data_IF_303235747539
#
_entry.id   IF_303235747539
#
_cell.length_a   1.000
_cell.length_b   1.000
_cell.length_c   1.000
_cell.angle_alpha   90.00
_cell.angle_beta   90.00
_cell.angle_gamma   90.00
#
_symmetry.space_group_name_H-M   'P 1'
#
loop_
_entity.id
_entity.type
_entity.pdbx_description
1 polymer ?
#
# COMPACT_ATOMS: atom_id res chain seq x y z
N UNK A 1 -13.55 7.60 32.59
CA UNK A 1 -12.71 6.80 32.32
C UNK A 1 -10.98 7.56 31.43
N UNK A 2 -10.21 7.10 32.06
CA UNK A 2 -8.73 7.41 31.64
C UNK A 2 -8.64 7.30 30.48
N UNK A 3 -8.81 8.11 29.06
CA UNK A 3 -8.56 8.06 27.41
C UNK A 3 -7.32 7.81 27.27
N UNK A 4 -7.26 7.11 26.47
CA UNK A 4 -6.14 7.17 25.36
C UNK A 4 -6.20 7.37 24.01
N UNK A 5 -5.48 8.51 23.56
CA UNK A 5 -5.82 9.16 22.61
C UNK A 5 -4.48 8.81 21.09
N UNK A 6 -4.53 8.70 20.05
CA UNK A 6 -3.38 8.63 19.10
C UNK A 6 -3.48 9.90 18.58
N UNK A 7 -2.22 10.54 18.49
CA UNK A 7 -1.77 11.94 17.39
C UNK A 7 -1.08 11.31 16.45
N UNK A 8 -1.84 11.05 14.74
CA UNK A 8 -1.33 10.67 13.74
C UNK A 8 -0.82 11.60 13.21
N UNK A 9 0.72 12.02 12.91
CA UNK A 9 1.35 13.43 12.44
C UNK A 9 1.18 12.86 10.92
N UNK A 10 0.91 13.77 10.13
CA UNK A 10 1.05 13.99 8.83
C UNK A 10 1.08 15.12 8.05
N UNK A 11 1.79 16.23 8.86
CA UNK A 11 1.91 17.08 7.88
C UNK A 11 2.78 17.72 7.41
N UNK A 12 3.79 16.66 7.29
CA UNK A 12 5.49 16.56 5.86
C UNK A 12 4.88 17.16 4.63
N UNK A 13 6.20 17.85 4.23
CA UNK A 13 6.05 17.81 2.76
C UNK A 13 6.51 16.37 2.23
N UNK A 14 7.27 15.74 2.77
CA UNK A 14 8.08 14.49 2.14
C UNK A 14 8.87 14.75 1.12
N UNK A 15 9.80 15.67 0.75
CA UNK A 15 10.77 16.34 -0.07
C UNK A 15 11.51 15.38 -0.85
N UNK A 16 11.71 13.99 -0.30
CA UNK A 16 12.14 12.62 -0.77
C UNK A 16 11.23 11.70 -1.77
N UNK A 17 10.16 12.27 -1.53
CA UNK A 17 9.13 11.35 -2.37
C UNK A 17 8.69 12.32 -3.76
N UNK A 18 9.26 12.14 -4.73
CA UNK A 18 8.83 13.04 -5.82
C UNK A 18 6.68 13.07 -6.23
N UNK A 19 6.84 13.85 -7.12
CA UNK A 19 5.20 14.20 -7.61
C UNK A 19 4.66 15.10 -6.67
N UNK A 20 3.22 15.45 -6.96
CA UNK A 20 2.11 16.16 -7.54
C UNK A 20 1.37 15.64 -6.06
N UNK A 21 1.04 14.26 -5.16
CA UNK A 21 0.40 13.87 -4.50
C UNK A 21 1.49 13.42 -3.55
N UNK A 22 1.44 13.86 -2.06
CA UNK A 22 1.92 13.90 -0.66
C UNK A 22 1.56 12.40 -0.60
N UNK A 23 3.21 12.45 -0.27
CA UNK A 23 3.27 10.55 0.09
C UNK A 23 2.23 9.88 0.93
N UNK A 24 1.96 10.74 2.16
CA UNK A 24 0.81 9.89 2.51
C UNK A 24 0.01 10.02 2.23
N UNK A 25 -0.39 10.27 1.36
CA UNK A 25 -1.91 9.91 0.31
C UNK A 25 -1.67 9.53 -0.63
N UNK A 26 -1.01 8.77 -1.23
CA UNK A 26 -0.42 7.70 -2.04
C UNK A 26 -1.23 6.43 -2.15
N UNK A 27 -1.57 5.72 -2.55
CA UNK A 27 -2.25 4.74 -2.92
C UNK A 27 -1.37 3.52 -2.33
N UNK A 28 -2.03 2.25 -1.37
CA UNK A 28 -1.26 1.65 -0.77
C UNK A 28 -2.26 0.20 -0.71
N UNK A 29 -2.20 -0.63 -2.07
CA UNK A 29 -3.13 -1.68 -1.70
C UNK A 29 -4.33 -1.51 -1.45
N UNK A 30 -4.63 -0.43 -2.92
CA UNK A 30 -6.25 -0.16 -2.80
C UNK A 30 -6.61 1.07 -1.28
N UNK A 31 -5.61 1.32 -0.99
CA UNK A 31 -6.30 2.50 0.69
C UNK A 31 -4.83 3.69 0.52
N UNK A 32 -5.34 4.68 0.86
CA UNK A 32 -4.49 5.73 0.82
C UNK A 32 -3.71 5.38 2.32
N UNK A 33 -1.76 5.58 2.62
CA UNK A 33 -0.69 5.40 3.50
C UNK A 33 -1.57 6.04 4.74
N UNK A 34 -1.87 7.02 4.77
CA UNK A 34 -2.82 8.02 6.09
C UNK A 34 -3.53 6.92 6.39
N UNK A 35 -4.64 6.87 5.33
CA UNK A 35 -5.89 5.87 5.97
C UNK A 35 -5.56 4.59 6.68
N UNK A 36 -4.59 3.93 6.43
CA UNK A 36 -3.50 2.64 6.99
C UNK A 36 -3.50 2.97 7.75
N UNK A 37 -2.82 4.10 8.41
CA UNK A 37 -2.28 4.58 10.16
C UNK A 37 -3.53 4.88 10.80
N UNK A 38 -4.39 5.57 10.14
CA UNK A 38 -5.35 6.04 11.29
C UNK A 38 -6.41 4.75 11.73
N UNK A 39 -6.85 4.10 10.66
CA UNK A 39 -7.62 2.91 11.00
C UNK A 39 -6.66 2.23 12.22
N UNK A 40 -5.33 2.00 11.73
CA UNK A 40 -4.95 0.55 12.65
C UNK A 40 -4.83 1.19 14.46
N UNK A 41 -5.36 2.82 14.64
CA UNK A 41 -5.45 2.97 15.87
C UNK A 41 -7.26 3.26 15.97
N UNK A 42 -7.95 3.86 15.14
CA UNK A 42 -9.38 3.54 15.57
C UNK A 42 -10.08 1.99 15.42
N UNK A 43 -9.45 0.89 15.15
CA UNK A 43 -9.97 -0.38 15.06
C UNK A 43 -9.16 -0.79 16.49
N UNK A 44 -8.25 -0.63 17.67
CA UNK A 44 -7.48 -0.45 18.88
C UNK A 44 -8.32 -0.72 19.65
N UNK A 45 -8.87 -1.52 20.94
CA UNK A 45 -9.76 -1.58 21.60
C UNK A 45 -9.27 -0.96 22.96
N UNK A 46 -7.73 -0.29 22.92
CA UNK A 46 -7.35 0.37 24.43
C UNK A 46 -7.32 2.27 23.50
N UNK A 47 -7.79 2.50 22.55
CA UNK A 47 -7.63 4.08 21.97
C UNK A 47 -8.81 4.14 22.08
N UNK A 48 -8.78 5.42 23.02
CA UNK A 48 -10.42 6.25 22.74
C UNK A 48 -11.09 7.06 22.01
N UNK A 49 -10.22 8.19 21.33
CA UNK A 49 -10.03 8.86 20.20
C UNK A 49 -8.40 8.99 19.30
N UNK A 50 -8.40 9.29 18.15
CA UNK A 50 -7.92 9.58 17.03
C UNK A 50 -7.63 10.74 16.62
N UNK A 51 -6.57 11.95 16.60
CA UNK A 51 -5.94 13.06 16.01
C UNK A 51 -4.88 13.17 15.23
N UNK A 52 -5.63 13.66 14.12
CA UNK A 52 -4.91 13.94 12.76
C UNK A 52 -4.49 15.26 12.78
N UNK A 53 -3.32 15.16 12.74
CA UNK A 53 -2.26 16.26 12.05
C UNK A 53 -1.88 16.41 11.04
N UNK A 54 -2.13 17.27 10.22
CA UNK A 54 -2.01 17.25 8.65
C UNK A 54 -1.13 19.10 8.10
N UNK A 55 -0.95 19.17 6.93
CA UNK A 55 -0.89 20.26 6.42
C UNK A 55 -1.78 20.64 5.61
N UNK A 56 -2.54 22.19 5.90
CA UNK A 56 -3.32 22.77 5.93
C UNK A 56 -3.83 22.33 3.84
N UNK A 57 -3.01 22.92 3.48
CA UNK A 57 -2.79 22.46 1.88
C UNK A 57 -3.32 21.47 1.23
N UNK A 58 -2.85 20.41 2.34
CA UNK A 58 -3.52 19.02 1.87
C UNK A 58 -4.91 18.73 2.47
N UNK A 59 -6.10 19.73 2.78
CA UNK A 59 -7.30 19.43 3.38
C UNK A 59 -7.84 18.40 2.46
N UNK A 60 -8.18 18.65 0.57
CA UNK A 60 -8.84 18.06 0.17
C UNK A 60 -8.14 16.47 -0.36
N UNK A 61 -6.78 16.24 0.20
CA UNK A 61 -6.79 14.90 -0.02
C UNK A 61 -6.83 14.25 1.53
N UNK A 62 -6.84 14.87 2.51
CA UNK A 62 -7.35 14.19 3.49
C UNK A 62 -8.59 13.91 3.43
N UNK A 63 -9.41 14.81 3.22
CA UNK A 63 -11.21 14.40 3.41
C UNK A 63 -11.04 13.28 2.66
N UNK A 64 -10.74 12.98 1.20
CA UNK A 64 -10.49 11.94 0.73
C UNK A 64 -10.29 10.73 0.98
N UNK A 65 -8.94 11.05 2.14
CA UNK A 65 -8.45 9.52 2.29
C UNK A 65 -9.17 9.10 3.98
N UNK A 66 -9.74 9.93 4.74
CA UNK A 66 -10.36 9.69 5.70
C UNK A 66 -12.31 10.00 5.49
N UNK A 67 -12.85 9.83 4.58
CA UNK A 67 -14.18 9.79 4.60
C UNK A 67 -14.54 8.36 4.88
N UNK A 68 -15.84 8.19 5.88
CA UNK A 68 -16.43 7.46 6.31
C UNK A 68 -15.35 6.89 7.35
N UNK A 69 -14.42 7.29 8.01
CA UNK A 69 -13.83 7.18 9.42
C UNK A 69 -14.37 8.44 10.49
N UNK A 70 -14.68 7.87 11.75
CA UNK A 70 -15.02 8.56 12.81
C UNK A 70 -14.22 9.74 13.19
N UNK A 71 -13.81 10.87 12.75
CA UNK A 71 -12.33 11.65 13.39
C UNK A 71 -12.88 12.97 13.67
N UNK A 72 -12.27 13.53 14.63
CA UNK A 72 -12.32 14.89 14.82
C UNK A 72 -11.58 15.80 13.75
N UNK A 73 -11.95 17.38 13.65
CA UNK A 73 -11.33 17.87 12.79
C UNK A 73 -9.95 17.91 12.66
N UNK A 74 -8.89 18.07 11.65
CA UNK A 74 -7.48 17.98 11.64
C UNK A 74 -7.50 18.92 12.08
N UNK A 75 -5.94 18.87 12.41
CA UNK A 75 -5.18 20.07 13.22
C UNK A 75 -4.26 20.82 12.18
N UNK A 76 -4.06 21.78 11.88
CA UNK A 76 -2.88 22.22 11.15
C UNK A 76 -1.76 22.04 11.68
N UNK A 77 -0.80 21.46 11.33
CA UNK A 77 0.49 21.35 11.27
C UNK A 77 1.94 22.44 11.26
N UNK A 78 2.44 22.34 12.38
CA UNK A 78 3.47 23.74 12.05
C UNK A 78 4.71 23.57 10.61
N UNK A 79 5.93 24.37 10.67
CA UNK A 79 7.03 24.13 9.74
C UNK A 79 7.86 23.00 9.99
N UNK A 80 7.64 22.74 11.33
CA UNK A 80 8.72 21.43 11.81
C UNK A 80 7.69 20.15 12.50
N UNK A 81 8.47 19.26 12.52
CA UNK A 81 7.36 17.76 12.87
C UNK A 81 7.52 17.95 14.74
N UNK A 82 8.06 18.59 15.38
CA UNK A 82 8.32 19.21 16.91
C UNK A 82 7.06 19.64 16.81
N UNK A 83 6.65 21.32 16.27
CA UNK A 83 5.55 21.66 16.48
C UNK A 83 4.21 21.38 15.86
N UNK A 84 4.20 20.14 14.75
CA UNK A 84 2.98 20.16 14.26
C UNK A 84 2.26 18.52 15.80
N UNK A 85 3.27 18.16 16.65
CA UNK A 85 3.01 17.15 17.41
C UNK A 85 2.66 18.00 18.81
N UNK A 86 3.39 19.07 18.75
CA UNK A 86 3.18 20.11 20.08
C UNK A 86 1.57 21.05 19.59
N UNK A 87 1.07 21.07 18.51
CA UNK A 87 0.15 21.81 18.13
C UNK A 87 -1.35 20.87 18.44
N UNK A 88 -1.29 19.50 17.98
CA UNK A 88 -1.91 18.14 18.20
C UNK A 88 -1.35 18.39 19.05
N UNK A 89 -1.28 17.86 20.52
CA UNK A 89 -1.11 17.54 22.07
C UNK A 89 -1.69 18.75 22.67
N UNK A 90 -1.85 20.35 22.74
CA UNK A 90 -2.63 21.41 22.59
C UNK A 90 -3.82 21.18 22.17
N UNK A 91 -4.30 20.85 20.82
CA UNK A 91 -5.79 20.12 20.40
C UNK A 91 -6.33 19.19 21.56
N UNK A 92 -5.83 17.97 21.75
CA UNK A 92 -5.95 16.98 22.24
C UNK A 92 -6.11 17.14 23.95
N UNK A 93 -5.51 18.31 24.42
CA UNK A 93 -5.56 18.79 25.87
C UNK A 93 -6.91 19.03 26.27
N UNK A 94 -8.06 19.10 25.61
CA UNK A 94 -8.90 19.28 25.74
C UNK A 94 -9.75 18.25 26.04
N UNK A 95 -9.73 17.06 25.80
CA UNK A 95 -9.86 15.92 25.73
C UNK A 95 -9.61 14.77 27.42
N UNK A 96 -8.69 15.75 28.37
CA UNK A 96 -8.07 15.32 29.26
C UNK A 96 -7.95 13.93 29.54
N UNK A 97 -7.08 13.04 28.21
CA UNK A 97 -6.33 12.01 28.14
C UNK A 97 -5.45 11.83 29.71
N UNK A 98 -5.24 10.34 29.76
CA UNK A 98 -4.06 10.12 30.58
C UNK A 98 -3.12 9.54 29.47
N UNK A 99 -3.21 9.04 28.56
CA UNK A 99 -1.90 8.53 27.66
C UNK A 99 -2.32 9.29 26.41
N UNK A 100 -0.94 9.09 25.79
CA UNK A 100 -1.26 9.58 23.80
C UNK A 100 -0.12 8.91 23.57
N UNK A 101 -0.27 8.35 21.94
CA UNK A 101 0.09 7.30 21.10
C UNK A 101 0.35 8.41 19.91
N UNK A 102 1.87 9.05 20.12
CA UNK A 102 2.55 9.76 18.60
C UNK A 102 2.97 9.06 17.48
N UNK A 103 2.13 8.92 16.47
CA UNK A 103 2.72 7.91 15.35
C UNK A 103 2.73 8.85 14.23
N UNK A 104 3.47 8.32 13.17
CA UNK A 104 4.25 9.10 11.92
C UNK A 104 2.88 8.36 11.02
N UNK A 105 2.27 9.26 10.48
CA UNK A 105 1.18 8.78 9.34
C UNK A 105 1.97 7.95 8.05
N UNK A 106 3.41 8.30 7.90
CA UNK A 106 4.02 6.91 6.93
C UNK A 106 4.55 5.53 7.27
N UNK A 107 4.01 5.77 8.38
CA UNK A 107 4.01 3.80 9.02
C UNK A 107 2.66 3.31 8.99
N UNK A 108 2.19 2.92 7.82
CA UNK A 108 0.58 2.33 7.72
C UNK A 108 0.79 0.69 8.19
N UNK A 109 2.17 0.04 8.58
CA UNK A 109 2.07 -1.08 9.17
C UNK A 109 1.88 -1.51 9.86
N UNK A 110 1.70 -0.52 11.32
CA UNK A 110 1.96 -0.40 12.78
C UNK A 110 0.60 -1.94 13.42
N UNK A 111 1.44 -2.68 13.94
CA UNK A 111 0.43 -4.27 14.47
C UNK A 111 -0.29 -3.09 15.71
N UNK A 112 -1.39 -3.77 15.50
CA UNK A 112 -2.29 -3.99 16.91
C UNK A 112 -1.09 -4.34 18.44
N UNK A 113 -0.41 -5.15 18.13
CA UNK A 113 0.76 -5.90 19.49
C UNK A 113 1.34 -4.78 19.49
N UNK A 114 2.21 -3.94 18.32
CA UNK A 114 3.44 -2.97 18.95
C UNK A 114 2.86 -2.08 19.63
N UNK A 115 1.40 -1.29 19.22
CA UNK A 115 0.23 -0.55 20.36
C UNK A 115 0.29 -0.98 21.41
N UNK A 116 -0.60 -2.27 21.34
CA UNK A 116 -0.17 -3.08 22.92
C UNK A 116 1.09 -2.96 23.71
N UNK A 117 2.10 -2.95 23.53
CA UNK A 117 3.44 -3.42 23.54
C UNK A 117 3.51 -1.73 24.76
N UNK A 118 3.63 -0.93 23.83
CA UNK A 118 3.77 0.52 24.28
C UNK A 118 3.02 1.28 25.14
N UNK A 119 1.75 0.86 24.75
CA UNK A 119 1.11 0.93 25.85
C UNK A 119 1.25 0.17 27.50
N UNK A 120 1.56 -0.66 27.38
CA UNK A 120 1.86 -1.41 28.89
C UNK A 120 3.21 -0.93 29.37
N UNK A 121 4.04 -0.72 28.78
CA UNK A 121 5.20 -0.06 29.18
C UNK A 121 4.76 1.47 30.36
N UNK A 122 3.64 1.87 30.02
CA UNK A 122 3.57 3.02 30.87
C UNK A 122 2.73 2.64 32.27
N UNK A 123 2.59 1.36 32.47
CA UNK A 123 2.49 1.15 33.78
C UNK A 123 3.70 1.21 34.95
N UNK A 124 4.25 0.99 33.72
CA UNK A 124 6.32 0.98 34.60
C UNK A 124 6.87 2.49 34.18
N UNK A 125 6.87 2.83 33.52
CA UNK A 125 7.62 3.79 32.57
C UNK A 125 6.58 5.26 32.33
N UNK A 126 7.17 6.30 32.78
CA UNK A 126 6.07 7.73 31.75
C UNK A 126 6.03 7.28 30.42
N UNK A 127 7.18 7.60 29.28
CA UNK A 127 7.81 7.07 28.32
C UNK A 127 7.57 5.61 27.49
N UNK A 128 7.67 5.31 26.37
CA UNK A 128 7.46 4.30 25.44
C UNK A 128 7.73 4.09 23.94
N UNK A 129 9.32 3.68 23.62
CA UNK A 129 9.31 3.89 22.45
C UNK A 129 9.32 2.47 21.19
N UNK A 130 9.21 1.74 20.46
CA UNK A 130 9.17 0.51 19.96
C UNK A 130 10.48 0.78 19.28
N UNK A 131 11.04 -0.26 19.35
CA UNK A 131 12.65 -0.17 18.91
C UNK A 131 13.07 -1.63 17.81
N UNK A 132 14.11 -1.42 17.47
CA UNK A 132 14.64 -2.85 16.71
C UNK A 132 16.20 -2.53 16.58
N UNK A 133 17.00 -3.38 17.52
CA UNK A 133 18.26 -3.72 17.39
C UNK A 133 18.91 -3.28 15.89
N UNK A 134 20.21 -2.69 16.05
CA UNK A 134 20.86 -2.46 15.14
C UNK A 134 21.51 -3.49 14.72
N UNK A 135 21.05 -4.45 13.67
CA UNK A 135 21.89 -5.36 13.00
C UNK A 135 23.28 -5.09 11.86
N UNK A 136 23.28 -3.86 11.23
CA UNK A 136 23.90 -3.75 10.12
C UNK A 136 25.07 -3.10 10.71
N UNK A 137 25.97 -2.97 9.74
CA UNK A 137 27.82 -2.47 10.23
C UNK A 137 26.78 -0.52 10.32
N UNK A 138 27.57 -0.23 10.99
CA UNK A 138 26.81 1.46 10.94
C UNK A 138 28.29 2.40 10.48
N UNK A 139 28.63 2.89 9.70
CA UNK A 139 29.59 4.11 8.82
C UNK A 139 29.08 5.73 9.27
N UNK A 140 29.84 6.45 10.41
CA UNK A 140 29.84 7.31 9.77
C UNK A 140 30.63 7.94 8.79
N UNK A 141 30.07 8.67 7.82
CA UNK A 141 31.00 9.81 7.13
C UNK A 141 30.63 10.99 6.73
N UNK A 142 31.38 11.42 6.10
CA UNK A 142 31.42 13.34 5.66
C UNK A 142 32.06 13.34 4.49
N UNK A 143 31.48 14.18 3.39
CA UNK A 143 31.84 14.48 1.82
C UNK A 143 31.66 12.73 0.90
N UNK A 144 31.11 12.03 1.32
CA UNK A 144 31.02 10.81 0.41
C UNK A 144 32.62 9.61 1.17
N UNK A 145 32.74 9.80 2.30
CA UNK A 145 33.60 9.30 2.58
C UNK A 145 33.55 8.53 4.16
N UNK A 146 33.98 7.27 4.12
CA UNK A 146 33.91 6.68 5.30
C UNK A 146 34.59 7.29 6.79
N UNK A 147 33.98 8.07 7.87
CA UNK A 147 35.47 8.62 8.92
C UNK A 147 35.28 8.14 9.87
N UNK A 148 34.28 6.93 10.16
CA UNK A 148 34.22 6.30 11.63
C UNK A 148 33.38 4.92 11.08
N UNK A 149 33.77 3.81 12.46
CA UNK A 149 32.67 3.05 11.80
C UNK A 149 32.04 2.64 13.64
N UNK A 150 31.08 2.74 13.89
CA UNK A 150 30.02 3.39 15.24
C UNK A 150 29.73 1.84 15.44
N UNK A 151 30.02 2.10 17.03
CA UNK A 151 29.44 0.27 17.69
C UNK A 151 28.46 0.16 17.74
N UNK A 152 28.10 -0.64 17.36
CA UNK A 152 26.69 -1.34 17.03
C UNK A 152 25.85 -1.74 18.83
N UNK A 153 26.54 -1.92 19.60
CA UNK A 153 26.02 -2.74 20.44
C UNK A 153 24.92 -1.92 21.42
N UNK A 154 24.15 -1.84 21.83
CA UNK A 154 22.96 -1.28 22.28
C UNK A 154 22.32 0.31 21.58
N UNK A 155 22.73 0.07 19.96
CA UNK A 155 22.12 0.99 19.39
C UNK A 155 20.93 0.74 18.95
N UNK A 156 19.57 1.24 19.33
CA UNK A 156 18.12 0.44 18.45
C UNK A 156 18.17 1.37 17.14
N UNK A 157 16.97 1.59 16.73
CA UNK A 157 16.60 2.21 15.54
C UNK A 157 14.72 2.32 16.12
N UNK A 158 14.94 3.46 16.50
CA UNK A 158 13.33 4.43 17.20
C UNK A 158 12.27 3.66 15.67
N UNK A 159 11.20 3.55 16.39
CA UNK A 159 9.74 3.71 15.69
C UNK A 159 8.83 4.17 16.47
N UNK A 160 7.96 4.17 15.50
CA UNK A 160 6.13 5.13 16.39
C UNK A 160 5.40 4.14 16.13
N UNK A 161 4.04 3.64 17.07
CA UNK A 161 3.94 5.17 17.94
C UNK A 161 4.52 5.05 19.06
N UNK A 162 4.95 6.38 19.54
CA UNK A 162 5.57 6.24 21.05
C UNK A 162 4.43 6.80 21.73
N UNK A 163 4.69 6.12 22.97
CA UNK A 163 3.57 6.26 24.05
C UNK A 163 4.39 7.54 24.71
N UNK A 164 3.19 7.87 25.73
CA UNK A 164 3.57 8.62 27.41
C UNK A 164 2.36 8.67 27.83
N UNK A 165 2.49 9.11 29.46
CA UNK A 165 1.71 10.24 30.12
C UNK A 165 1.61 11.53 29.53
N UNK A 166 0.21 11.13 29.17
CA UNK A 166 0.12 13.01 28.78
C UNK A 166 0.52 13.97 29.06
N UNK A 167 -0.06 14.04 30.24
CA UNK A 167 0.28 15.55 31.01
C UNK A 167 2.26 15.74 31.06
N UNK A 168 2.69 14.57 31.08
CA UNK A 168 4.26 14.89 31.32
C UNK A 168 5.13 14.94 29.67
N UNK A 169 4.26 14.54 28.61
CA UNK A 169 5.25 14.88 27.38
C UNK A 169 4.35 16.17 27.03
N UNK A 170 3.35 16.51 27.07
CA UNK A 170 2.77 18.09 27.04
C UNK A 170 3.65 18.96 27.46
N UNK A 171 3.64 19.00 28.85
CA UNK A 171 4.32 19.64 29.57
C UNK A 171 6.04 19.81 29.11
N UNK A 172 6.63 18.74 28.60
CA UNK A 172 7.86 18.59 27.77
C UNK A 172 7.84 19.51 26.26
N UNK A 173 6.83 18.73 25.69
CA UNK A 173 6.55 19.83 24.40
C UNK A 173 6.94 21.50 24.33
N UNK A 174 6.23 21.99 25.98
CA UNK A 174 5.95 23.24 25.64
C UNK A 174 6.97 24.18 26.08
N UNK A 175 7.81 23.05 26.80
CA UNK A 175 9.56 23.75 27.51
C UNK A 175 10.56 23.29 26.29
N UNK A 176 9.79 22.52 25.46
CA UNK A 176 11.50 22.25 24.57
C UNK A 176 11.62 23.24 23.70
N UNK A 177 12.69 23.07 23.47
CA UNK A 177 13.59 24.27 22.23
C UNK A 177 13.23 24.12 21.15
N UNK A 178 13.21 25.50 20.66
CA UNK A 178 13.01 25.49 19.12
C UNK A 178 13.70 24.84 18.23
N UNK A 179 14.44 24.30 18.38
CA UNK A 179 15.88 23.93 18.09
C UNK A 179 15.63 22.43 17.23
N UNK A 180 14.52 21.85 16.82
CA UNK A 180 14.17 20.83 16.44
C UNK A 180 14.49 19.21 16.90
N UNK A 181 14.32 19.07 17.62
CA UNK A 181 14.59 17.48 18.54
C UNK A 181 13.84 16.52 17.15
N UNK A 182 14.79 15.45 17.22
CA UNK A 182 14.42 14.20 15.97
C UNK A 182 13.13 13.20 15.93
N UNK A 183 12.58 13.03 17.40
CA UNK A 183 11.43 12.32 17.68
C UNK A 183 10.67 13.41 19.04
N UNK A 184 9.58 12.58 19.51
CA UNK A 184 9.16 12.72 20.81
C UNK A 184 9.82 12.06 21.98
N UNK A 185 10.62 11.22 22.14
CA UNK A 185 11.26 10.56 22.72
C UNK A 185 12.40 11.15 23.54
N UNK A 186 12.83 12.22 22.22
CA UNK A 186 13.96 13.07 22.24
C UNK A 186 13.59 14.42 23.48
N UNK A 187 12.08 14.46 23.13
CA UNK A 187 11.56 15.77 23.74
C UNK A 187 11.74 15.16 25.15
N UNK A 188 11.00 14.31 25.60
CA UNK A 188 11.14 13.33 26.96
C UNK A 188 11.95 13.17 27.69
N UNK A 189 13.18 12.72 26.90
CA UNK A 189 14.48 12.75 27.04
C UNK A 189 15.28 13.99 27.78
N UNK A 190 14.93 15.17 26.76
CA UNK A 190 15.25 16.20 27.50
C UNK A 190 14.80 16.62 28.68
N UNK A 191 13.72 16.46 28.69
CA UNK A 191 12.67 16.91 30.07
C UNK A 191 13.39 16.30 31.26
N UNK A 192 14.17 15.10 30.64
CA UNK A 192 14.20 14.19 32.26
C UNK A 192 13.23 12.87 32.14
N UNK A 193 12.61 13.24 31.26
CA UNK A 193 11.61 11.81 31.74
C UNK A 193 12.39 10.53 30.82
N UNK A 194 12.29 9.26 32.06
CA UNK A 194 12.61 8.00 31.48
C UNK A 194 11.70 7.21 30.12
N UNK A 195 12.44 6.65 28.79
CA UNK A 195 11.68 6.61 27.76
C UNK A 195 12.00 4.76 28.23
N UNK A 196 11.02 4.28 28.40
CA UNK A 196 11.33 2.62 27.71
C UNK A 196 11.28 2.19 26.36
N UNK A 197 12.43 0.91 26.13
CA UNK A 197 12.66 0.87 25.21
C UNK A 197 11.77 -0.69 24.94
N UNK A 198 10.49 -0.91 23.68
CA UNK A 198 9.97 -2.46 23.69
C UNK A 198 10.31 -2.82 22.26
N UNK A 199 9.98 -3.93 22.41
CA UNK A 199 10.02 -4.98 20.90
C UNK A 199 9.72 -4.41 19.64
N UNK A 200 9.89 -4.11 18.75
CA UNK A 200 9.50 -2.85 17.55
C UNK A 200 8.93 -4.22 16.65
N UNK A 201 8.71 -3.67 15.66
CA UNK A 201 8.43 -4.71 14.47
C UNK A 201 8.84 -4.38 12.97
N UNK A 202 9.68 -5.36 12.14
CA UNK A 202 10.35 -5.16 11.12
C UNK A 202 9.71 -4.16 9.69
N UNK A 203 8.33 -4.40 9.99
CA UNK A 203 7.26 -4.48 8.69
C UNK A 203 6.80 -3.62 9.18
N UNK A 204 6.73 -2.75 10.36
CA UNK A 204 6.43 -0.93 11.00
C UNK A 204 7.57 -0.04 10.46
N UNK A 205 7.98 -0.18 8.96
CA UNK A 205 8.89 0.88 8.90
C UNK A 205 8.66 2.17 7.86
N UNK A 206 9.21 3.03 8.12
CA UNK A 206 8.84 4.52 7.84
C UNK A 206 8.65 4.60 6.25
N UNK A 207 8.25 4.68 5.32
CA UNK A 207 7.81 5.04 4.22
C UNK A 207 8.69 6.52 3.58
N UNK A 208 9.76 6.01 3.27
CA UNK A 208 10.73 7.49 2.81
C UNK A 208 10.94 7.47 1.63
N UNK A 209 10.47 6.64 0.85
CA UNK A 209 10.74 6.30 -0.99
C UNK A 209 10.12 5.41 -1.40
N UNK A 210 9.83 5.67 -3.27
CA UNK A 210 8.64 5.18 -3.61
C UNK A 210 9.29 3.34 -3.45
N UNK A 211 10.28 2.73 -3.27
CA UNK A 211 10.65 1.43 -3.17
C UNK A 211 10.14 0.99 -1.85
N UNK A 212 9.94 1.73 -0.71
CA UNK A 212 9.34 1.65 0.43
C UNK A 212 7.67 1.39 0.63
N UNK A 213 7.14 2.17 -0.77
CA UNK A 213 5.79 1.49 -1.05
C UNK A 213 5.14 0.03 -1.79
N UNK A 214 6.61 0.11 -2.81
CA UNK A 214 6.08 -0.91 -3.06
C UNK A 214 6.45 -2.23 -2.66
N UNK A 215 7.66 -2.07 -1.17
CA UNK A 215 7.84 -2.92 -0.08
C UNK A 215 6.35 -3.42 0.28
N UNK A 216 5.67 -2.31 0.93
CA UNK A 216 4.79 -2.24 1.71
C UNK A 216 3.81 -2.73 1.19
N UNK A 217 3.27 -2.36 -0.30
CA UNK A 217 2.30 -3.10 -1.12
C UNK A 217 2.31 -5.07 -1.20
N UNK A 218 3.84 -5.36 -1.05
CA UNK A 218 3.86 -6.58 -1.29
C UNK A 218 3.73 -7.44 0.05
N UNK A 219 3.98 -6.71 0.99
CA UNK A 219 3.69 -7.01 2.27
C UNK A 219 2.15 -7.01 2.35
N UNK A 220 1.56 -6.50 2.02
CA UNK A 220 0.06 -6.24 2.41
C UNK A 220 -1.12 -7.51 1.17
N UNK A 221 0.12 -8.33 0.44
CA UNK A 221 -0.47 -8.82 -0.67
C UNK A 221 -0.99 -7.87 -2.29
N UNK A 222 -0.53 -6.89 -1.97
CA UNK A 222 -0.51 -6.45 -3.50
C UNK A 222 0.41 -7.06 -4.18
N UNK A 223 0.20 -7.98 -4.70
CA UNK A 223 0.87 -9.33 -5.86
C UNK A 223 0.19 -10.49 -5.71
N UNK A 224 -0.85 -11.00 -4.84
CA UNK A 224 -1.54 -11.84 -5.01
C UNK A 224 -1.41 -12.79 -6.71
N UNK A 225 -1.27 -13.81 -7.03
CA UNK A 225 -0.88 -14.34 -8.66
C UNK A 225 -2.66 -14.85 -8.71
N UNK A 226 -3.61 -14.20 -9.56
CA UNK A 226 -4.58 -15.16 -9.63
C UNK A 226 -4.47 -16.10 -11.42
N UNK A 227 -4.97 -17.55 -11.17
CA UNK A 227 -5.03 -17.91 -12.81
C UNK A 227 -6.43 -18.09 -12.85
N UNK A 228 -6.89 -18.07 -14.36
CA UNK A 228 -7.75 -18.15 -14.75
C UNK A 228 -7.69 -19.41 -16.13
N UNK A 229 -8.35 -20.61 -16.24
CA UNK A 229 -8.72 -21.25 -17.12
C UNK A 229 -9.53 -21.07 -18.43
N UNK A 230 -9.53 -20.84 -19.36
CA UNK A 230 -10.21 -20.82 -20.60
C UNK A 230 -10.16 -21.69 -21.66
N UNK A 231 -11.17 -22.97 -21.96
CA UNK A 231 -11.69 -23.68 -22.67
C UNK A 231 -12.91 -23.08 -23.67
N UNK A 232 -12.23 -23.38 -25.32
CA UNK A 232 -13.20 -22.89 -26.20
C UNK A 232 -13.41 -24.42 -27.24
N UNK A 233 -14.37 -24.64 -28.33
CA UNK A 233 -14.28 -25.54 -29.44
C UNK A 233 -14.80 -24.87 -30.63
N UNK A 234 -14.19 -25.07 -31.93
CA UNK A 234 -15.40 -24.87 -32.60
C UNK A 234 -15.34 -26.32 -33.75
N UNK A 235 -16.29 -26.41 -34.09
CA UNK A 235 -16.32 -27.10 -35.36
C UNK A 235 -15.83 -26.52 -36.55
N UNK A 236 -15.42 -28.08 -37.62
CA UNK A 236 -14.71 -27.48 -38.81
C UNK A 236 -15.91 -27.39 -40.08
N UNK A 237 -15.84 -26.40 -40.80
CA UNK A 237 -16.79 -25.79 -41.98
C UNK A 237 -15.89 -25.62 -43.07
N UNK A 238 -16.58 -25.30 -44.30
CA UNK A 238 -16.23 -24.51 -45.42
C UNK A 238 -14.97 -23.50 -44.78
N UNK A 239 -13.97 -23.64 -46.03
CA UNK A 239 -12.78 -22.76 -45.59
C UNK A 239 -11.58 -22.95 -46.47
N UNK A 240 -10.29 -22.16 -46.36
CA UNK A 240 -9.04 -21.91 -46.67
C UNK A 240 -8.36 -22.21 -45.72
N UNK A 241 -8.66 -21.98 -44.79
CA UNK A 241 -7.81 -21.84 -43.49
C UNK A 241 -8.40 -22.18 -42.49
N UNK A 242 -7.71 -22.15 -41.98
CA UNK A 242 -7.96 -22.07 -40.06
C UNK A 242 -7.76 -20.92 -39.33
N UNK A 243 -8.04 -19.74 -38.67
CA UNK A 243 -7.75 -18.96 -37.73
C UNK A 243 -6.99 -19.56 -36.01
N UNK A 244 -5.86 -19.36 -35.95
CA UNK A 244 -5.61 -19.94 -34.75
C UNK A 244 -4.73 -18.77 -34.41
N UNK A 245 -4.90 -18.22 -32.66
CA UNK A 245 -4.10 -17.30 -32.05
C UNK A 245 -3.30 -16.21 -33.23
N UNK A 246 -4.35 -15.42 -33.89
CA UNK A 246 -4.48 -14.81 -34.90
C UNK A 246 -3.69 -14.93 -36.53
N UNK A 247 -3.51 -16.17 -36.61
CA UNK A 247 -2.47 -16.29 -37.57
C UNK A 247 -3.52 -17.67 -38.60
N UNK A 248 -3.70 -16.79 -40.00
CA UNK A 248 -4.36 -17.93 -40.70
C UNK A 248 -3.43 -19.24 -41.14
N UNK A 249 -3.93 -20.51 -40.55
CA UNK A 249 -3.14 -21.47 -40.99
C UNK A 249 -3.45 -22.46 -42.11
N UNK A 250 -3.09 -22.45 -44.01
CA UNK A 250 -3.52 -22.78 -44.38
C UNK A 250 -3.98 -24.37 -44.18
N UNK A 251 -5.56 -24.47 -45.01
CA UNK A 251 -6.07 -26.22 -44.45
C UNK A 251 -7.12 -25.66 -45.51
N UNK A 252 -7.81 -27.24 -45.75
CA UNK A 252 -8.75 -27.18 -46.85
C UNK A 252 -10.17 -26.98 -46.17
N UNK A 253 -10.10 -26.83 -44.96
CA UNK A 253 -11.13 -26.33 -44.05
C UNK A 253 -10.88 -25.37 -43.36
N UNK A 254 -12.13 -24.29 -42.91
CA UNK A 254 -12.08 -23.50 -42.04
C UNK A 254 -12.93 -23.58 -40.59
N UNK A 255 -12.75 -22.76 -39.33
CA UNK A 255 -14.10 -23.11 -38.05
C UNK A 255 -15.01 -22.09 -38.46
N UNK A 256 -15.76 -22.53 -38.32
CA UNK A 256 -17.41 -21.97 -37.23
C UNK A 256 -17.57 -21.82 -36.39
N UNK A 257 -17.47 -20.68 -36.59
CA UNK A 257 -17.87 -19.65 -34.84
C UNK A 257 -17.77 -18.60 -34.86
N UNK A 258 -18.25 -17.36 -34.00
CA UNK A 258 -18.00 -16.05 -34.10
C UNK A 258 -16.85 -15.12 -34.66
N UNK A 259 -16.48 -14.06 -34.47
CA UNK A 259 -16.02 -13.18 -35.42
C UNK A 259 -15.13 -13.99 -36.41
N UNK A 260 -14.09 -14.17 -36.43
CA UNK A 260 -12.46 -14.79 -37.49
C UNK A 260 -12.85 -16.38 -37.01
N UNK A 261 -13.60 -16.55 -35.51
CA UNK A 261 -13.61 -18.22 -35.34
C UNK A 261 -12.58 -18.55 -34.61
N UNK A 262 -11.27 -17.46 -34.44
CA UNK A 262 -9.91 -17.87 -33.68
C UNK A 262 -10.44 -18.35 -31.88
N UNK A 263 -10.33 -19.76 -32.14
CA UNK A 263 -10.43 -20.16 -30.95
C UNK A 263 -9.73 -20.53 -29.70
N UNK A 264 -7.95 -20.35 -30.39
CA UNK A 264 -7.36 -19.80 -29.45
C UNK A 264 -6.89 -18.55 -28.88
N UNK A 265 -7.84 -17.39 -29.60
CA UNK A 265 -7.45 -15.98 -29.17
C UNK A 265 -9.21 -16.32 -28.10
N UNK A 266 -9.87 -16.93 -28.52
CA UNK A 266 -11.16 -17.09 -27.43
C UNK A 266 -10.82 -17.67 -26.20
N UNK A 267 -10.43 -18.99 -26.11
CA UNK A 267 -9.58 -19.72 -24.84
C UNK A 267 -9.00 -18.71 -23.78
N UNK A 268 -7.64 -17.43 -24.58
CA UNK A 268 -7.03 -16.90 -23.95
C UNK A 268 -7.58 -15.41 -23.57
N UNK A 269 -8.60 -15.07 -24.08
CA UNK A 269 -9.78 -14.14 -23.73
C UNK A 269 -10.36 -14.89 -22.78
N UNK A 270 -11.17 -15.83 -22.56
CA UNK A 270 -11.71 -16.52 -21.34
C UNK A 270 -11.12 -16.94 -20.35
N UNK A 271 -9.29 -17.14 -20.54
CA UNK A 271 -8.28 -17.42 -19.60
C UNK A 271 -8.47 -16.08 -18.46
N UNK A 272 -8.06 -14.79 -19.18
CA UNK A 272 -7.95 -13.55 -18.43
C UNK A 272 -9.46 -12.85 -17.82
N UNK A 273 -10.39 -12.72 -18.74
CA UNK A 273 -11.35 -12.74 -17.58
C UNK A 273 -12.11 -13.19 -16.30
N UNK A 274 -11.63 -14.67 -16.55
CA UNK A 274 -11.53 -16.01 -15.74
C UNK A 274 -10.63 -15.72 -14.41
N UNK A 275 -9.17 -15.12 -14.77
CA UNK A 275 -8.31 -14.82 -13.91
C UNK A 275 -8.81 -13.45 -12.47
N UNK A 276 -9.72 -12.53 -13.52
CA UNK A 276 -10.65 -11.23 -12.82
C UNK A 276 -11.76 -11.76 -12.43
N UNK A 277 -12.14 -12.68 -12.40
CA UNK A 277 -13.87 -13.08 -11.93
C UNK A 277 -14.94 -12.45 -12.82
N UNK A 278 -14.46 -11.98 -13.92
CA UNK A 278 -15.26 -11.06 -14.95
C UNK A 278 -16.47 -11.42 -16.16
N UNK A 279 -16.21 -13.15 -16.01
CA UNK A 279 -17.75 -13.64 -16.50
C UNK A 279 -16.28 -14.63 -18.02
N UNK A 280 -17.36 -14.34 -18.83
CA UNK A 280 -16.75 -15.12 -20.35
C UNK A 280 -16.77 -13.91 -21.17
N UNK A 281 -15.94 -14.42 -22.34
CA UNK A 281 -16.03 -13.81 -23.59
C UNK A 281 -17.45 -13.10 -24.47
N UNK A 282 -18.60 -14.10 -23.91
CA UNK A 282 -19.82 -14.03 -24.62
C UNK A 282 -20.78 -12.80 -23.59
N UNK A 283 -20.05 -12.49 -22.59
CA UNK A 283 -20.39 -11.67 -21.57
C UNK A 283 -19.74 -9.96 -21.91
N UNK A 284 -19.08 -10.43 -22.77
CA UNK A 284 -18.29 -9.06 -22.57
C UNK A 284 -18.77 -8.39 -24.23
N UNK A 285 -18.54 -9.40 -25.44
CA UNK A 285 -19.03 -9.20 -26.73
C UNK A 285 -20.35 -10.49 -27.12
N UNK A 286 -21.15 -9.68 -27.15
CA UNK A 286 -22.17 -11.07 -27.19
C UNK A 286 -22.61 -11.42 -28.87
N UNK A 287 -22.17 -12.60 -29.05
CA UNK A 287 -22.64 -12.97 -30.55
C UNK A 287 -23.63 -12.56 -30.92
N UNK A 288 -25.32 -12.08 -30.77
CA UNK A 288 -25.74 -11.44 -31.06
C UNK A 288 -25.39 -10.21 -31.58
N UNK A 289 -25.00 -9.07 -31.56
CA UNK A 289 -24.74 -8.14 -31.45
C UNK A 289 -23.98 -8.33 -33.16
N UNK A 290 -23.87 -7.08 -33.77
CA UNK A 290 -23.92 -7.74 -36.02
C UNK A 290 -22.20 -7.36 -35.59
N UNK A 291 -21.94 -6.22 -34.84
CA UNK A 291 -20.72 -5.68 -34.83
C UNK A 291 -19.40 -6.62 -34.73
N UNK A 292 -19.93 -7.71 -33.96
CA UNK A 292 -18.64 -8.76 -33.98
C UNK A 292 -18.80 -9.61 -35.12
N UNK A 293 -19.30 -9.86 -36.06
CA UNK A 293 -19.14 -10.77 -37.00
C UNK A 293 -18.16 -10.35 -38.18
N UNK A 294 -17.35 -11.66 -38.07
CA UNK A 294 -16.27 -10.96 -38.61
C UNK A 294 -14.73 -10.52 -38.47
N UNK A 295 -15.23 -9.58 -37.35
CA UNK A 295 -14.48 -9.13 -36.49
C UNK A 295 -12.87 -9.66 -35.96
N UNK A 296 -11.87 -8.73 -36.07
CA UNK A 296 -10.43 -9.86 -35.92
C UNK A 296 -10.36 -10.24 -33.87
N UNK A 297 -10.46 -11.75 -33.49
CA UNK A 297 -10.45 -11.82 -32.64
C UNK A 297 -9.11 -11.28 -31.29
N UNK A 298 -8.04 -11.20 -32.07
CA UNK A 298 -7.28 -10.16 -31.30
C UNK A 298 -7.81 -8.99 -30.40
N UNK A 299 -8.80 -8.78 -30.62
CA UNK A 299 -9.46 -7.13 -29.71
C UNK A 299 -10.20 -7.51 -28.80
N UNK A 300 -10.50 -8.90 -28.76
CA UNK A 300 -11.01 -9.33 -27.42
C UNK A 300 -9.97 -9.82 -26.56
N UNK A 301 -8.90 -10.10 -26.82
CA UNK A 301 -7.99 -10.85 -25.85
C UNK A 301 -7.07 -8.94 -25.47
N UNK A 302 -7.19 -8.17 -26.51
CA UNK A 302 -6.82 -6.95 -26.09
C UNK A 302 -7.40 -6.41 -24.81
N UNK A 303 -8.71 -6.11 -24.95
CA UNK A 303 -10.04 -5.77 -24.88
C UNK A 303 -9.77 -6.57 -22.75
N UNK A 304 -9.31 -7.91 -23.21
CA UNK A 304 -9.36 -8.74 -21.76
C UNK A 304 -7.72 -8.13 -20.53
N UNK A 305 -7.13 -7.87 -21.57
CA UNK A 305 -5.82 -7.50 -21.22
C UNK A 305 -5.90 -5.73 -20.44
N UNK A 306 -6.74 -4.88 -21.39
CA UNK A 306 -7.24 -3.53 -20.52
C UNK A 306 -8.00 -4.03 -19.35
N UNK A 307 -8.77 -4.91 -19.33
CA UNK A 307 -9.80 -5.28 -18.25
C UNK A 307 -8.92 -5.42 -16.92
N UNK A 308 -7.66 -6.25 -17.30
CA UNK A 308 -6.67 -6.87 -15.80
C UNK A 308 -5.83 -5.46 -16.00
N UNK A 309 -5.74 -4.77 -16.53
CA UNK A 309 -5.02 -3.10 -16.27
C UNK A 309 -5.77 -2.55 -15.18
N UNK A 310 -6.51 -2.52 -15.76
CA UNK A 310 -7.76 -1.39 -15.04
C UNK A 310 -8.22 -2.10 -13.42
N UNK A 311 -7.86 -2.93 -13.30
CA UNK A 311 -7.87 -3.55 -12.23
C UNK A 311 -6.16 -3.68 -11.47
N UNK A 312 -5.37 -2.72 -11.84
CA UNK A 312 -4.05 -2.91 -11.64
C UNK A 312 -3.28 -4.31 -11.64
N UNK A 313 -3.84 -4.96 -12.31
CA UNK A 313 -3.79 -6.85 -12.53
C UNK A 313 -2.32 -6.36 -13.64
N UNK A 314 -1.41 -7.32 -13.98
CA UNK A 314 -0.63 -7.91 -14.67
C UNK A 314 -0.59 -9.28 -15.29
N UNK A 315 -0.39 -9.31 -16.39
CA UNK A 315 -0.16 -10.68 -17.03
C UNK A 315 1.40 -11.29 -16.86
N UNK A 316 1.07 -12.06 -15.94
CA UNK A 316 2.79 -12.73 -15.86
C UNK A 316 3.09 -13.35 -16.90
N UNK A 317 2.44 -14.64 -17.13
CA UNK A 317 2.36 -15.62 -18.30
C UNK A 317 1.03 -15.80 -19.36
N UNK A 318 1.14 -16.29 -20.36
CA UNK A 318 0.31 -16.66 -20.49
C UNK A 318 0.40 -18.19 -21.56
N UNK A 319 -0.13 -18.95 -21.64
CA UNK A 319 -0.24 -20.42 -22.36
C UNK A 319 -1.48 -20.83 -22.91
N UNK A 320 -1.01 -21.02 -24.36
CA UNK A 320 -2.20 -21.67 -25.07
C UNK A 320 -1.59 -23.06 -26.05
N UNK A 321 -2.60 -24.36 -24.87
CA UNK A 321 -2.45 -25.39 -25.88
C UNK A 321 -3.82 -25.76 -26.96
N UNK A 322 -3.12 -25.92 -28.35
CA UNK A 322 -4.23 -26.10 -29.38
C UNK A 322 -4.64 -28.03 -29.55
N UNK A 323 -5.96 -28.60 -29.11
CA UNK A 323 -5.96 -29.53 -29.49
C UNK A 323 -6.45 -30.46 -30.35
N UNK A 324 -5.74 -30.69 -31.61
CA UNK A 324 -5.74 -30.90 -32.77
C UNK A 324 -5.17 -31.73 -33.32
N UNK A 325 -6.10 -32.82 -34.85
CA UNK A 325 -5.59 -33.62 -35.52
C UNK A 325 -4.28 -32.97 -36.05
N UNK A 326 -5.59 -31.86 -37.30
CA UNK A 326 -5.08 -31.39 -38.36
C UNK A 326 -5.68 -29.79 -38.29
N UNK A 327 -5.11 -28.92 -38.83
CA UNK A 327 -3.46 -28.69 -39.49
C UNK A 327 -2.56 -29.29 -38.72
N UNK A 328 -1.36 -29.25 -38.85
CA UNK A 328 0.26 -29.32 -38.75
C UNK A 328 0.34 -27.93 -37.99
N UNK A 329 0.18 -27.79 -36.89
CA UNK A 329 0.25 -26.22 -36.42
C UNK A 329 1.92 -25.75 -35.91
N UNK A 330 2.58 -27.16 -35.72
CA UNK A 330 4.56 -26.87 -35.73
C UNK A 330 4.81 -25.91 -36.46
N UNK A 331 4.81 -25.79 -37.42
CA UNK A 331 5.60 -24.97 -38.12
C UNK A 331 5.20 -23.42 -38.31
N UNK A 332 4.42 -23.18 -37.69
CA UNK A 332 3.28 -21.98 -37.27
C UNK A 332 3.44 -21.90 -35.78
N UNK A 333 4.01 -22.07 -34.93
CA UNK A 333 4.15 -22.11 -33.45
C UNK A 333 4.91 -20.52 -32.90
N UNK A 334 5.66 -19.80 -33.84
CA UNK A 334 6.45 -19.08 -32.98
C UNK A 334 5.98 -17.67 -33.90
N UNK A 335 4.95 -17.75 -35.21
CA UNK A 335 4.43 -16.85 -35.82
C UNK A 335 3.44 -16.06 -34.44
#
# INVERSE_FOLDING_TARGET
MSGTVALVVGAGEGRRFGGAVPKQYRTLAGEPVMRRALRAFLEHPQVTSVQAVIDPSHRAHYDAATTGLDLPEPVAGGAMRQESVARGLERVAALKPDRVLIHDAARPLVSAAVISRVLAALDASPGAVPALPVADTLKRGDGGLVTATVERQNLWRAQTPQAFRFADILAAHRRAPASGLTDDAAVAEHAGLAVAIVEGAEDNFKITTEDDLVRAGRLLGAGETRTGIGIDAHQFGPGDHVMLCGVAVPFERGLIGHSDADVGLHAATDALLGAIGAGDIGSHFPPSDPQWKGAASAQFLRRAGELVAARSGRIVHLDVTLICEKPNIGPHRSA
#
